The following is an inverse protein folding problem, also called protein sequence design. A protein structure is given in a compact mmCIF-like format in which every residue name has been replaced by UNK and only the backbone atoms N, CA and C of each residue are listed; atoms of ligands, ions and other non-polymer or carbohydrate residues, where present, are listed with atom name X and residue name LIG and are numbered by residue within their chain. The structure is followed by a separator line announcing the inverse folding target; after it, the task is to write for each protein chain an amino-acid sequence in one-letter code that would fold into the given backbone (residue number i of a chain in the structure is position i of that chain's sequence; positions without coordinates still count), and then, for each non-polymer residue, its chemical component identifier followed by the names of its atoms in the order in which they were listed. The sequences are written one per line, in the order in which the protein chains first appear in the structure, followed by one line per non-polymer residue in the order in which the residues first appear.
data_IF_751226128945
#
_entry.id   IF_751226128945
#
_cell.length_a   1.000
_cell.length_b   1.000
_cell.length_c   1.000
_cell.angle_alpha   90.00
_cell.angle_beta   90.00
_cell.angle_gamma   90.00
#
_symmetry.space_group_name_H-M   'P 1'
#
loop_
_entity.id
_entity.type
_entity.pdbx_description
1 polymer ?
#
# COMPACT_ATOMS: atom_id res chain seq x y z
N UNK A 1 -53.14 8.73 -34.35
CA UNK A 1 -52.75 9.32 -33.39
C UNK A 1 -52.00 8.20 -32.24
N UNK A 2 -51.97 7.41 -32.33
CA UNK A 2 -51.23 6.29 -31.98
C UNK A 2 -49.30 5.55 -32.18
N UNK A 3 -49.20 6.28 -33.42
CA UNK A 3 -48.19 6.22 -34.05
C UNK A 3 -46.88 7.66 -33.32
N UNK A 4 -47.35 8.30 -33.22
CA UNK A 4 -46.44 9.30 -32.52
C UNK A 4 -46.60 9.21 -31.19
N UNK A 5 -47.10 8.65 -30.19
CA UNK A 5 -46.84 7.99 -28.78
C UNK A 5 -45.46 7.13 -28.82
N UNK A 6 -45.03 6.13 -29.57
CA UNK A 6 -44.47 5.09 -29.71
C UNK A 6 -43.23 6.06 -29.97
N UNK A 7 -43.28 6.24 -31.21
CA UNK A 7 -41.95 7.31 -31.65
C UNK A 7 -41.06 8.04 -30.60
N UNK A 8 -41.97 9.04 -29.84
CA UNK A 8 -41.25 9.82 -28.24
C UNK A 8 -41.56 8.61 -27.09
N UNK A 9 -42.02 7.62 -26.98
CA UNK A 9 -41.65 6.50 -25.93
C UNK A 9 -40.28 6.24 -26.05
N UNK A 10 -40.11 5.75 -27.69
CA UNK A 10 -38.87 5.39 -27.88
C UNK A 10 -37.62 6.15 -27.71
N UNK A 11 -38.01 7.55 -28.39
CA UNK A 11 -36.70 8.15 -28.05
C UNK A 11 -36.87 9.11 -26.43
N UNK A 12 -37.40 8.68 -25.58
CA UNK A 12 -37.50 8.45 -24.06
C UNK A 12 -36.77 7.57 -23.37
N UNK A 13 -36.57 6.45 -24.05
CA UNK A 13 -36.32 5.24 -23.71
C UNK A 13 -34.38 5.23 -24.30
N UNK A 14 -33.98 6.00 -25.26
CA UNK A 14 -33.22 6.48 -26.23
C UNK A 14 -32.30 7.03 -25.22
N UNK A 15 -32.84 8.43 -24.86
CA UNK A 15 -32.07 9.36 -23.78
C UNK A 15 -31.85 8.67 -22.37
N UNK A 16 -33.04 7.78 -21.74
CA UNK A 16 -33.01 7.08 -20.97
C UNK A 16 -31.24 6.15 -21.11
N UNK A 17 -31.36 5.10 -21.66
CA UNK A 17 -30.26 4.21 -21.86
C UNK A 17 -28.75 5.17 -22.30
N UNK A 18 -28.42 6.45 -22.84
CA UNK A 18 -27.63 7.17 -23.26
C UNK A 18 -27.49 7.66 -21.77
N UNK A 19 -28.12 8.03 -20.93
CA UNK A 19 -27.65 8.55 -19.44
C UNK A 19 -26.89 7.99 -18.99
N UNK A 20 -27.30 6.62 -18.52
CA UNK A 20 -27.02 5.42 -17.67
C UNK A 20 -25.70 5.00 -18.13
N UNK A 21 -24.83 5.65 -18.77
CA UNK A 21 -23.43 5.20 -19.38
C UNK A 21 -22.38 6.19 -19.07
N UNK A 22 -22.63 6.96 -18.07
CA UNK A 22 -21.50 7.68 -17.56
C UNK A 22 -21.73 6.78 -16.19
N UNK A 23 -20.83 5.85 -16.36
CA UNK A 23 -20.29 5.57 -15.18
C UNK A 23 -19.04 6.34 -15.25
N UNK A 24 -18.65 7.55 -15.00
CA UNK A 24 -17.54 8.66 -14.57
C UNK A 24 -16.63 7.53 -13.51
N UNK A 25 -15.97 6.71 -14.24
CA UNK A 25 -14.16 6.95 -13.58
C UNK A 25 -14.05 7.74 -12.70
N UNK A 26 -14.46 7.58 -11.34
CA UNK A 26 -14.02 8.77 -10.44
C UNK A 26 -12.37 9.20 -10.32
N UNK A 27 -12.00 9.77 -11.68
CA UNK A 27 -10.37 10.29 -11.55
C UNK A 27 -10.42 11.65 -10.85
N UNK A 28 -10.49 11.33 -9.58
CA UNK A 28 -10.77 12.63 -8.87
C UNK A 28 -8.89 12.98 -8.56
N UNK A 29 -8.21 14.18 -8.57
CA UNK A 29 -7.05 14.26 -7.72
C UNK A 29 -7.17 15.69 -6.81
N UNK A 30 -6.26 14.96 -5.82
CA UNK A 30 -6.27 15.95 -4.50
C UNK A 30 -5.70 16.04 -3.99
N UNK A 31 -4.95 16.86 -3.09
CA UNK A 31 -3.98 17.05 -2.22
C UNK A 31 -4.46 16.70 -1.05
N UNK A 32 -3.51 16.05 -0.21
CA UNK A 32 -3.68 15.45 0.82
C UNK A 32 -2.85 15.67 1.96
N UNK A 33 -3.01 15.27 3.05
CA UNK A 33 -1.49 15.24 3.94
C UNK A 33 -2.15 13.90 5.10
N UNK A 34 -0.40 13.12 5.49
CA UNK A 34 -0.76 11.98 5.72
C UNK A 34 -0.75 12.09 7.32
N UNK A 35 -1.38 11.55 7.68
CA UNK A 35 -1.67 11.50 9.54
C UNK A 35 -1.35 10.27 9.98
N UNK A 36 -0.82 9.45 9.32
CA UNK A 36 -0.13 8.25 10.03
C UNK A 36 0.09 6.88 8.90
N UNK A 37 0.88 5.58 9.15
CA UNK A 37 0.58 4.45 8.95
C UNK A 37 -0.15 3.46 9.55
N UNK A 38 -0.61 2.94 8.75
CA UNK A 38 -1.02 1.33 9.00
C UNK A 38 0.10 0.04 8.41
N UNK A 39 0.43 -1.00 9.39
CA UNK A 39 0.88 -2.23 8.85
C UNK A 39 0.08 -3.05 8.81
N UNK A 40 0.11 -4.12 8.01
CA UNK A 40 -0.24 -5.50 7.77
C UNK A 40 0.70 -6.39 7.19
N UNK A 41 0.58 -7.74 8.11
CA UNK A 41 1.62 -8.36 7.95
C UNK A 41 1.58 -10.07 7.19
N UNK A 42 2.22 -10.44 6.50
CA UNK A 42 1.49 -11.39 5.26
C UNK A 42 2.58 -13.06 5.39
N UNK A 43 1.91 -14.10 5.58
CA UNK A 43 2.64 -14.79 4.64
C UNK A 43 2.51 -15.15 3.52
N UNK A 44 3.72 -15.20 2.98
CA UNK A 44 4.01 -15.37 1.22
C UNK A 44 4.66 -16.77 0.71
N UNK A 45 4.63 -18.16 1.56
CA UNK A 45 4.86 -19.20 1.19
C UNK A 45 4.05 -19.59 0.01
N UNK A 46 2.67 -19.20 -0.44
CA UNK A 46 2.38 -20.02 -1.23
C UNK A 46 2.56 -19.16 -2.62
N UNK A 47 1.26 -19.42 -3.23
CA UNK A 47 1.43 -18.85 -4.84
C UNK A 47 0.83 -17.34 -4.49
N UNK A 48 0.43 -17.32 -3.32
CA UNK A 48 -0.59 -15.65 -3.48
C UNK A 48 -0.16 -15.20 -1.49
N UNK A 49 0.10 -14.29 -0.95
CA UNK A 49 -0.16 -13.56 0.21
C UNK A 49 -1.02 -14.12 0.92
N UNK A 50 -0.85 -14.36 2.35
CA UNK A 50 -1.83 -15.08 3.51
C UNK A 50 -1.89 -14.37 4.57
N UNK A 51 -2.93 -14.14 5.50
CA UNK A 51 -3.09 -13.43 6.76
C UNK A 51 -2.85 -14.07 7.46
N UNK A 52 -1.29 -13.49 8.34
CA UNK A 52 -0.68 -14.20 9.56
C UNK A 52 -2.01 -15.01 10.49
N UNK A 53 -2.47 -16.02 10.37
CA UNK A 53 -3.25 -16.32 11.77
C UNK A 53 -3.21 -16.97 13.33
N UNK A 54 -1.51 -17.44 13.09
CA UNK A 54 -0.92 -17.48 14.52
C UNK A 54 0.28 -16.96 14.85
N UNK A 55 0.03 -15.33 14.60
CA UNK A 55 1.05 -14.89 14.83
C UNK A 55 2.60 -15.11 14.54
N UNK A 56 2.37 -15.83 13.85
CA UNK A 56 3.69 -16.65 13.28
C UNK A 56 4.03 -16.77 11.57
N UNK A 57 5.36 -16.27 11.51
CA UNK A 57 5.63 -16.54 9.55
C UNK A 57 7.12 -16.60 9.78
N UNK A 58 7.05 -18.00 8.49
CA UNK A 58 8.62 -18.28 8.07
C UNK A 58 9.08 -16.85 7.46
N UNK A 59 10.42 -17.16 8.32
CA UNK A 59 11.44 -15.76 7.78
C UNK A 59 11.10 -15.45 6.56
N UNK A 60 11.40 -16.48 5.96
CA UNK A 60 11.60 -16.21 4.15
C UNK A 60 10.57 -16.28 3.50
N UNK A 61 8.98 -16.11 4.24
CA UNK A 61 8.02 -15.97 3.35
C UNK A 61 7.55 -14.46 4.18
N UNK A 62 8.10 -13.77 5.03
CA UNK A 62 7.71 -12.28 5.61
C UNK A 62 7.49 -11.11 4.52
N UNK A 63 6.16 -10.89 4.20
CA UNK A 63 5.98 -9.37 3.92
C UNK A 63 5.18 -8.77 4.28
N UNK A 64 5.40 -7.44 4.30
CA UNK A 64 4.59 -6.53 5.11
C UNK A 64 3.78 -5.32 3.74
N UNK A 65 2.74 -5.04 4.38
CA UNK A 65 2.06 -3.88 3.68
C UNK A 65 1.77 -2.79 4.54
N UNK A 66 2.31 -1.53 4.00
CA UNK A 66 2.41 -0.36 4.71
C UNK A 66 1.43 0.85 3.90
N UNK A 67 0.30 0.69 4.56
CA UNK A 67 -0.58 1.59 4.16
C UNK A 67 -0.62 3.29 4.71
N UNK A 68 -0.28 3.93 4.16
CA UNK A 68 -0.40 5.61 4.87
C UNK A 68 -1.58 5.73 4.51
N UNK A 69 -1.95 6.70 5.66
CA UNK A 69 -3.52 7.30 6.60
C UNK A 69 -3.73 8.79 6.21
N UNK A 70 -4.84 9.04 5.26
CA UNK A 70 -5.02 10.56 5.45
C UNK A 70 -6.50 10.44 5.91
N UNK A 71 -7.09 11.51 6.05
CA UNK A 71 -8.51 11.92 6.32
C UNK A 71 -9.40 11.85 5.30
N UNK A 72 -8.91 12.38 3.60
CA UNK A 72 -9.71 11.87 2.42
C UNK A 72 -8.71 11.55 1.58
N UNK A 73 -9.41 10.66 0.76
CA UNK A 73 -8.46 10.03 -0.74
C UNK A 73 -9.28 9.96 -1.94
N UNK A 74 -8.38 10.11 -2.83
CA UNK A 74 -8.49 10.44 -4.38
C UNK A 74 -8.45 9.46 -4.58
N UNK A 75 -8.68 9.55 -6.47
CA UNK A 75 -8.41 8.35 -7.28
C UNK A 75 -6.54 8.71 -7.21
N UNK A 76 -6.27 9.92 -7.67
CA UNK A 76 -4.58 10.15 -7.25
C UNK A 76 -4.85 11.32 -6.26
N UNK A 77 -3.97 10.75 -4.92
CA UNK A 77 -3.65 11.90 -4.03
C UNK A 77 -2.04 12.46 -4.09
N UNK A 78 -2.20 13.75 -4.63
CA UNK A 78 -0.76 14.76 -4.31
C UNK A 78 -0.25 14.65 -2.72
N UNK A 79 0.74 14.58 -2.52
CA UNK A 79 1.12 14.89 -1.13
C UNK A 79 1.60 16.01 -0.62
N UNK A 80 0.39 16.87 0.10
CA UNK A 80 1.24 18.06 0.67
C UNK A 80 2.60 18.40 0.97
N UNK A 81 2.82 17.32 1.56
CA UNK A 81 4.57 16.91 2.19
C UNK A 81 4.94 16.21 1.22
N UNK A 82 5.65 15.85 0.07
CA UNK A 82 6.77 14.95 0.01
C UNK A 82 6.90 14.04 0.86
N UNK A 83 7.26 12.28 0.76
CA UNK A 83 7.67 11.42 1.25
C UNK A 83 9.47 11.45 0.93
N UNK A 84 10.10 11.68 1.63
CA UNK A 84 11.32 11.78 1.62
C UNK A 84 12.57 10.38 2.09
N UNK A 85 11.80 10.13 3.25
CA UNK A 85 12.37 8.82 3.53
C UNK A 85 11.94 7.65 4.02
N UNK A 86 12.07 6.57 4.08
CA UNK A 86 11.32 5.85 4.29
C UNK A 86 12.60 4.67 4.95
N UNK A 87 11.99 4.16 6.35
CA UNK A 87 13.46 3.50 7.07
C UNK A 87 12.33 2.29 7.60
N UNK A 88 13.04 1.31 7.67
CA UNK A 88 13.16 -0.24 8.70
C UNK A 88 13.92 -0.64 9.50
N UNK A 89 14.01 -0.08 10.72
CA UNK A 89 14.34 0.26 12.20
C UNK A 89 13.77 -1.73 12.75
N UNK A 90 15.03 -2.43 12.47
CA UNK A 90 14.57 -3.59 13.45
C UNK A 90 14.89 -3.30 14.80
N UNK A 91 14.00 -3.82 16.06
CA UNK A 91 13.64 -3.41 17.25
C UNK A 91 14.69 -4.36 18.04
N UNK A 92 14.94 -5.87 17.45
CA UNK A 92 15.80 -6.80 17.74
C UNK A 92 16.76 -6.96 17.03
N UNK A 93 18.14 -7.39 17.53
CA UNK A 93 19.69 -8.01 16.81
C UNK A 93 19.23 -8.46 15.65
N UNK A 94 19.10 -8.34 14.32
CA UNK A 94 19.12 -8.97 13.19
C UNK A 94 19.55 -9.95 12.66
N UNK A 95 20.87 -9.66 13.09
CA UNK A 95 22.46 -10.56 12.83
C UNK A 95 23.56 -9.73 13.41
N UNK A 96 24.81 -10.09 13.10
CA UNK A 96 25.80 -8.94 14.05
C UNK A 96 26.21 -7.79 13.59
N UNK A 97 25.51 -7.61 12.27
CA UNK A 97 26.50 -6.36 11.04
C UNK A 97 25.13 -5.39 11.79
N UNK A 98 23.78 -6.34 11.52
CA UNK A 98 22.53 -5.30 11.64
C UNK A 98 21.72 -5.54 13.44
N UNK A 99 22.26 -4.40 14.32
CA UNK A 99 21.98 -4.54 15.65
C UNK A 99 20.71 -3.89 16.22
N UNK A 100 20.01 -3.92 16.87
CA UNK A 100 18.55 -3.61 17.63
C UNK A 100 18.94 -1.92 16.96
N UNK A 101 18.03 -1.54 16.69
CA UNK A 101 17.90 0.22 16.18
C UNK A 101 19.15 0.45 14.95
N UNK A 102 19.33 -0.62 13.73
CA UNK A 102 19.04 -0.28 13.03
C UNK A 102 18.34 -0.54 11.65
N UNK A 103 18.85 0.61 10.85
CA UNK A 103 17.96 0.24 9.56
C UNK A 103 18.30 -0.86 8.55
N UNK A 104 17.66 -1.60 8.62
CA UNK A 104 17.21 -2.33 7.19
C UNK A 104 16.99 -2.48 6.54
N UNK A 105 16.30 -1.26 6.13
CA UNK A 105 15.41 -0.66 4.90
C UNK A 105 15.89 -1.43 3.34
N UNK A 106 16.87 -1.65 3.41
CA UNK A 106 18.01 -2.12 2.02
C UNK A 106 17.54 -3.70 1.74
N UNK A 107 16.70 -4.20 3.18
CA UNK A 107 17.43 -5.72 2.89
C UNK A 107 15.76 -6.32 2.76
N UNK A 108 15.02 -5.25 2.75
CA UNK A 108 13.62 -5.21 1.75
C UNK A 108 13.84 -4.75 0.47
N UNK A 109 12.55 -5.27 -0.34
CA UNK A 109 12.42 -4.94 -1.38
C UNK A 109 11.34 -4.95 -2.03
N UNK A 110 10.74 -4.14 -2.74
CA UNK A 110 9.41 -3.80 -3.88
C UNK A 110 8.54 -5.00 -3.97
N UNK A 111 7.52 -5.63 -3.39
CA UNK A 111 6.52 -7.13 -4.01
C UNK A 111 6.15 -7.14 -4.93
N UNK A 112 6.48 -7.60 -6.18
CA UNK A 112 5.64 -7.73 -7.55
C UNK A 112 4.30 -7.69 -7.58
N UNK A 113 3.57 -6.69 -7.72
CA UNK A 113 2.67 -6.26 -8.19
C UNK A 113 1.77 -7.52 -8.78
N UNK A 114 1.59 -8.35 -9.25
CA UNK A 114 1.55 -9.26 -10.42
C UNK A 114 1.48 -10.80 -9.33
N UNK A 115 2.25 -10.91 -8.34
CA UNK A 115 1.88 -11.94 -7.14
C UNK A 115 1.02 -11.15 -6.03
N UNK A 116 0.24 -10.47 -6.31
CA UNK A 116 -0.68 -10.36 -5.40
C UNK A 116 -1.92 -10.66 -5.94
N UNK A 117 -2.82 -11.36 -5.14
CA UNK A 117 -4.14 -12.24 -5.67
C UNK A 117 -4.87 -10.83 -5.90
N UNK A 118 -6.01 -10.78 -6.67
CA UNK A 118 -7.43 -10.29 -6.71
C UNK A 118 -7.64 -9.75 -5.89
N UNK A 119 -8.22 -10.60 -4.20
CA UNK A 119 -8.23 -9.70 -3.20
C UNK A 119 -7.40 -8.33 -2.84
N UNK A 120 -6.07 -8.64 -3.08
CA UNK A 120 -5.21 -7.55 -2.79
C UNK A 120 -5.29 -6.08 -3.84
N UNK A 121 -5.67 -6.89 -4.82
CA UNK A 121 -5.17 -5.48 -6.07
C UNK A 121 -6.71 -4.41 -5.84
N UNK A 122 -7.61 -4.56 -5.38
CA UNK A 122 -8.58 -3.90 -4.68
C UNK A 122 -7.42 -1.95 -3.99
N UNK A 123 -6.61 -2.40 -3.74
CA UNK A 123 -5.59 -1.55 -3.49
C UNK A 123 -4.59 -1.36 -4.68
N UNK A 124 -4.80 -0.23 -5.28
CA UNK A 124 -3.75 0.46 -6.07
C UNK A 124 -2.67 0.23 -5.97
N UNK A 125 -1.63 0.17 -6.81
CA UNK A 125 0.13 -0.20 -5.65
C UNK A 125 0.72 1.56 -5.70
N UNK A 126 1.32 1.56 -4.58
CA UNK A 126 2.44 2.80 -4.86
C UNK A 126 3.63 2.23 -4.92
N UNK A 127 4.43 3.15 -5.69
CA UNK A 127 5.56 2.71 -6.08
C UNK A 127 6.52 3.20 -5.27
N UNK A 128 7.49 2.69 -4.54
CA UNK A 128 8.17 3.29 -3.83
C UNK A 128 9.85 3.73 -4.92
N UNK A 129 10.08 4.97 -5.11
CA UNK A 129 10.89 5.54 -5.75
C UNK A 129 11.88 5.97 -5.20
N UNK A 130 11.96 6.15 -3.72
CA UNK A 130 13.22 6.66 -2.89
C UNK A 130 14.27 5.48 -2.88
N UNK A 131 14.26 3.93 -3.60
CA UNK A 131 15.69 3.55 -4.05
C UNK A 131 15.86 4.22 -5.38
N UNK A 132 15.32 4.90 -6.07
CA UNK A 132 16.22 6.18 -7.81
C UNK A 132 16.52 7.30 -6.94
N UNK A 133 16.18 7.38 -5.54
CA UNK A 133 16.92 8.93 -5.06
C UNK A 133 15.62 10.19 -5.66
N UNK A 134 14.95 9.70 -5.63
CA UNK A 134 13.56 10.73 -6.08
C UNK A 134 12.18 10.21 -5.04
N UNK A 135 12.06 11.60 -4.51
CA UNK A 135 10.93 11.49 -3.34
C UNK A 135 9.17 10.91 -3.74
N UNK A 136 8.78 10.78 -2.97
CA UNK A 136 7.64 10.20 -3.40
C UNK A 136 5.97 11.42 -3.03
N UNK A 137 5.76 11.70 -4.19
CA UNK A 137 4.87 13.12 -4.27
C UNK A 137 3.67 12.25 -4.38
N UNK A 138 3.17 11.41 -4.69
CA UNK A 138 1.78 10.99 -5.56
C UNK A 138 1.86 9.39 -4.76
N UNK A 139 0.21 9.10 -4.13
CA UNK A 139 0.16 7.86 -3.97
C UNK A 139 -1.39 7.69 -4.62
N UNK A 140 -1.22 6.49 -5.12
CA UNK A 140 -2.98 6.36 -5.93
C UNK A 140 -3.32 5.25 -4.96
N UNK A 141 -4.59 5.71 -4.53
CA UNK A 141 -4.98 4.35 -3.10
C UNK A 141 -4.21 3.48 -2.58
N UNK A 142 -2.92 3.87 -2.40
CA UNK A 142 -2.14 2.82 -2.47
C UNK A 142 -0.83 2.27 -1.48
N UNK A 143 -0.73 0.86 -1.13
CA UNK A 143 0.13 0.21 0.17
C UNK A 143 1.22 0.32 -0.80
N UNK A 144 2.20 0.49 -0.18
CA UNK A 144 3.79 0.04 -0.29
C UNK A 144 3.97 -1.76 -0.25
N UNK A 145 4.35 -2.34 -0.62
CA UNK A 145 4.23 -4.25 -0.61
C UNK A 145 5.71 -4.23 -0.17
N UNK A 146 6.29 -4.69 1.12
CA UNK A 146 8.02 -4.65 0.82
C UNK A 146 8.01 -6.11 1.45
N UNK A 147 8.97 -6.93 1.19
CA UNK A 147 9.14 -8.47 1.36
C UNK A 147 10.78 -8.55 1.78
N UNK A 148 10.99 -9.51 2.71
CA UNK A 148 12.25 -9.12 3.13
C UNK A 148 12.99 -10.46 2.54
N UNK A 149 14.05 -10.29 2.14
CA UNK A 149 15.16 -10.75 1.35
C UNK A 149 16.56 -11.56 1.67
N UNK A 150 16.58 -10.79 2.77
CA UNK A 150 17.92 -11.55 3.96
C UNK A 150 17.23 -12.11 5.06
N UNK A 151 17.52 -12.81 5.67
CA UNK A 151 17.24 -13.86 7.13
C UNK A 151 17.81 -13.78 7.97
N UNK A 152 17.02 -12.97 8.91
CA UNK A 152 17.51 -13.13 10.66
C UNK A 152 17.89 -14.76 11.06
N UNK A 153 18.58 -14.35 12.04
CA UNK A 153 18.86 -15.39 12.91
C UNK A 153 17.37 -16.14 13.35
N UNK A 154 17.11 -17.53 13.73
CA UNK A 154 16.07 -17.34 14.63
C UNK A 154 15.89 -17.12 15.62
N UNK A 155 14.60 -16.43 15.56
CA UNK A 155 14.34 -15.35 17.07
C UNK A 155 13.08 -14.76 16.44
N UNK A 156 12.19 -14.04 17.52
CA UNK A 156 11.12 -13.18 17.24
C UNK A 156 11.81 -11.80 16.92
N UNK A 157 10.99 -11.07 16.04
CA UNK A 157 11.55 -9.84 15.01
C UNK A 157 10.65 -9.26 15.36
N UNK A 158 10.51 -7.51 15.41
CA UNK A 158 9.70 -6.61 15.46
C UNK A 158 10.60 -5.48 14.79
N UNK A 159 9.72 -5.08 13.79
CA UNK A 159 10.28 -3.81 13.51
C UNK A 159 9.51 -2.28 13.76
N UNK A 160 9.80 -1.25 13.61
CA UNK A 160 9.49 0.40 13.67
C UNK A 160 9.58 0.45 12.01
N UNK A 161 8.74 0.88 11.20
CA UNK A 161 8.00 1.11 9.92
C UNK A 161 8.41 3.41 9.97
N UNK A 162 9.23 3.65 9.83
CA UNK A 162 9.00 5.45 9.36
C UNK A 162 9.25 5.67 7.77
N UNK A 163 7.89 6.54 7.71
CA UNK A 163 7.95 7.41 6.72
C UNK A 163 8.19 8.67 6.69
N UNK A 164 9.59 9.79 6.52
CA UNK A 164 10.01 10.69 6.95
C UNK A 164 9.15 11.81 5.59
N UNK A 165 8.33 12.61 5.95
CA UNK A 165 7.69 13.94 4.93
C UNK A 165 8.97 15.34 5.13
N UNK A 166 8.67 15.81 4.00
CA UNK A 166 9.74 16.71 3.63
C UNK A 166 9.59 18.37 4.63
N UNK A 167 9.00 18.04 4.94
CA UNK A 167 8.42 19.21 6.20
C UNK A 167 8.41 18.91 7.56
N UNK A 168 9.28 17.61 7.77
CA UNK A 168 9.90 17.15 8.87
C UNK A 168 8.94 15.94 10.09
N UNK A 169 7.63 15.79 9.46
CA UNK A 169 6.99 14.35 10.42
C UNK A 169 7.50 13.58 10.08
N UNK A 170 7.26 12.65 11.05
CA UNK A 170 7.90 11.10 11.23
C UNK A 170 6.57 10.74 11.28
N UNK A 171 5.90 9.70 10.75
CA UNK A 171 5.23 9.00 10.67
C UNK A 171 5.56 7.39 10.91
N UNK A 172 5.07 6.58 12.08
CA UNK A 172 5.94 5.36 12.66
C UNK A 172 4.80 4.07 13.34
N UNK A 173 5.26 3.07 12.71
CA UNK A 173 4.58 2.05 13.62
C UNK A 173 5.09 1.26 13.64
N UNK A 174 4.88 0.32 14.44
CA UNK A 174 5.63 -1.20 14.79
C UNK A 174 4.88 -2.28 14.61
N UNK A 175 5.88 -3.42 14.37
CA UNK A 175 5.51 -4.49 13.59
C UNK A 175 5.17 -5.61 14.95
N UNK A 176 3.93 -6.41 14.78
CA UNK A 176 3.46 -7.47 16.12
C UNK A 176 3.79 -8.86 15.84
N UNK A 177 4.82 -9.40 14.53
CA UNK A 177 4.55 -10.34 14.19
C UNK A 177 6.07 -11.61 14.72
N UNK A 178 5.70 -12.84 15.72
CA UNK A 178 7.05 -13.75 15.24
C UNK A 178 7.43 -14.16 14.04
N UNK A 179 8.88 -14.26 14.11
CA UNK A 179 8.86 -14.83 12.32
C UNK A 179 10.58 -16.18 13.16
N UNK A 180 10.09 -16.59 12.58
CA UNK A 180 10.92 -18.51 12.84
C UNK A 180 11.61 -19.10 11.97
#
# INVERSE_FOLDING_TARGET
MKTKNIFYAGLCALFMLTSAMCCDDDDSEGIIELTGIKLNQYNNTGAYPVIIENGQCPKEAYLIRISPISEYYYSTNILKSPIIAFRIITLTDFNEDYPAGSDIYKLFKEYPPMLLNENFREHYLSSDCLDKGQPITTITWGDFYKVLLTYPQPGNYQFRIELETEDGNILSEETEVILY
#
